data_IF_635476618555
#
_entry.id   IF_635476618555
#
_cell.length_a   1.000
_cell.length_b   1.000
_cell.length_c   1.000
_cell.angle_alpha   90.00
_cell.angle_beta   90.00
_cell.angle_gamma   90.00
#
_symmetry.space_group_name_H-M   'P 1'
#
loop_
_entity.id
_entity.type
_entity.pdbx_description
1 polymer ?
#
# COMPACT_ATOMS: atom_id res chain seq x y z
N UNK A 1 -10.99 19.17 -6.75
CA UNK A 1 -11.48 19.55 -5.75
C UNK A 1 -10.23 19.39 -4.23
N UNK A 2 -9.45 18.16 -4.14
CA UNK A 2 -8.63 18.20 -3.19
C UNK A 2 -7.44 19.20 -3.45
N UNK A 3 -6.37 19.22 -5.18
CA UNK A 3 -5.34 20.69 -5.49
C UNK A 3 -6.07 21.73 -5.32
N UNK A 4 -7.61 22.38 -5.22
CA UNK A 4 -8.22 23.61 -5.34
C UNK A 4 -8.41 23.87 -3.72
N UNK A 5 -8.33 23.28 -2.85
CA UNK A 5 -9.32 23.08 -1.50
C UNK A 5 -7.39 22.78 -0.78
N UNK A 6 -6.56 22.26 -0.95
CA UNK A 6 -5.21 22.44 -0.36
C UNK A 6 -4.31 23.34 -0.53
N UNK A 7 -3.53 23.86 0.49
CA UNK A 7 -2.23 24.84 0.39
C UNK A 7 -0.60 23.72 0.28
N UNK A 8 -0.46 24.05 -0.70
CA UNK A 8 0.95 23.70 -1.20
C UNK A 8 1.26 22.36 -1.36
N UNK A 9 -0.33 21.60 -2.49
CA UNK A 9 -0.01 20.32 -2.52
C UNK A 9 1.47 20.13 -3.23
N UNK A 10 1.95 18.63 -2.49
CA UNK A 10 3.24 17.93 -3.37
C UNK A 10 2.70 16.79 -3.71
N UNK A 11 3.55 16.42 -5.02
CA UNK A 11 3.03 15.28 -5.75
C UNK A 11 4.67 14.40 -5.63
N UNK A 12 4.92 13.61 -4.80
CA UNK A 12 5.91 13.23 -4.67
C UNK A 12 5.98 11.23 -4.80
N UNK A 13 6.27 10.47 -4.29
CA UNK A 13 6.23 9.29 -4.15
C UNK A 13 6.21 8.40 -2.41
N UNK A 14 7.91 7.99 -2.40
CA UNK A 14 8.08 7.58 -1.23
C UNK A 14 8.77 8.52 -0.84
N UNK A 15 9.18 9.94 -0.74
CA UNK A 15 9.86 10.83 -0.17
C UNK A 15 8.41 11.28 0.76
N UNK A 16 7.32 10.92 0.88
CA UNK A 16 5.66 11.29 1.60
C UNK A 16 5.93 10.82 3.02
N UNK A 17 6.46 9.83 2.96
CA UNK A 17 7.06 9.03 4.36
C UNK A 17 7.44 9.82 5.48
N UNK A 18 8.72 9.93 5.12
CA UNK A 18 9.43 11.10 5.93
C UNK A 18 8.49 12.32 6.45
N UNK A 19 7.73 12.77 5.51
CA UNK A 19 6.82 14.17 5.72
C UNK A 19 5.98 13.83 6.64
N UNK A 20 5.38 13.10 6.53
CA UNK A 20 4.19 12.48 7.82
C UNK A 20 5.57 11.83 8.52
N UNK A 21 5.94 10.66 9.00
CA UNK A 21 7.09 10.61 10.15
C UNK A 21 7.21 11.48 10.95
N UNK A 22 7.50 12.34 10.31
CA UNK A 22 8.15 13.89 10.71
C UNK A 22 7.33 15.20 11.45
N UNK A 23 6.08 14.92 11.65
CA UNK A 23 5.32 15.96 11.79
C UNK A 23 5.14 17.40 10.60
N UNK A 24 6.40 16.95 9.12
CA UNK A 24 5.98 17.78 8.80
C UNK A 24 5.00 17.77 7.48
N UNK A 25 4.08 17.05 7.38
CA UNK A 25 2.99 16.78 6.72
C UNK A 25 1.49 16.68 7.70
N UNK A 26 0.54 17.50 7.53
CA UNK A 26 -0.92 17.52 8.10
C UNK A 26 -1.34 16.35 7.09
N UNK A 27 -1.10 15.85 5.74
CA UNK A 27 -2.39 14.87 5.36
C UNK A 27 -1.38 14.57 3.86
N UNK A 28 -1.75 13.06 3.50
CA UNK A 28 -1.32 12.56 2.70
C UNK A 28 -2.40 11.14 2.06
N UNK A 29 -2.11 11.48 0.72
CA UNK A 29 -2.56 9.53 -0.15
C UNK A 29 -1.22 8.82 -0.21
N UNK A 30 -0.97 7.75 0.41
CA UNK A 30 0.03 7.07 0.45
C UNK A 30 -0.47 5.48 0.45
N UNK A 31 0.88 4.48 0.42
CA UNK A 31 0.54 3.08 0.12
C UNK A 31 0.31 2.53 2.31
N UNK A 32 -0.43 1.77 1.91
CA UNK A 32 -0.93 1.38 3.67
C UNK A 32 0.15 0.88 4.19
N UNK A 33 1.03 0.13 3.27
CA UNK A 33 2.58 -0.62 4.56
C UNK A 33 3.50 1.07 4.54
N UNK A 34 3.73 2.16 3.64
CA UNK A 34 3.70 3.37 4.18
C UNK A 34 3.47 3.85 5.32
N UNK A 35 1.96 3.52 5.63
CA UNK A 35 1.28 4.62 6.07
C UNK A 35 1.33 3.50 7.57
N UNK A 36 1.36 2.26 7.39
CA UNK A 36 1.54 1.43 8.78
C UNK A 36 2.83 1.74 9.36
N UNK A 37 4.02 2.17 8.65
CA UNK A 37 5.43 2.74 9.36
C UNK A 37 5.25 3.91 9.96
N UNK A 38 4.41 5.18 9.70
CA UNK A 38 3.91 6.50 9.42
C UNK A 38 3.12 6.15 11.03
N UNK A 39 2.18 5.54 11.69
CA UNK A 39 1.44 5.01 12.68
C UNK A 39 2.55 4.60 13.51
N UNK A 40 2.99 3.77 13.14
CA UNK A 40 4.87 3.08 14.27
C UNK A 40 5.48 4.03 14.72
N UNK A 41 5.81 5.45 13.71
CA UNK A 41 6.27 6.10 14.51
C UNK A 41 6.14 7.55 14.89
N UNK A 42 4.76 7.64 14.55
CA UNK A 42 4.28 8.96 14.87
C UNK A 42 2.83 8.78 15.42
N UNK A 43 2.49 8.88 16.92
CA UNK A 43 1.33 8.41 17.54
C UNK A 43 0.31 9.86 17.38
N UNK A 44 0.40 11.17 16.42
CA UNK A 44 0.10 12.30 16.41
C UNK A 44 -1.22 11.84 14.76
N UNK A 45 -0.69 10.83 14.16
CA UNK A 45 -0.92 10.48 12.78
C UNK A 45 -2.39 9.23 13.01
N UNK A 46 -3.14 9.49 12.26
CA UNK A 46 -4.37 8.65 12.14
C UNK A 46 -4.41 8.45 10.51
N UNK A 47 -4.80 7.17 10.18
CA UNK A 47 -5.37 6.07 9.06
C UNK A 47 -6.65 6.31 8.67
N UNK A 48 -7.25 6.47 7.73
CA UNK A 48 -8.06 6.44 6.88
C UNK A 48 -8.37 6.23 5.63
N UNK A 49 -9.75 5.21 5.71
CA UNK A 49 -10.10 4.19 4.53
C UNK A 49 -11.12 5.26 3.84
N UNK A 50 -11.25 5.60 2.84
CA UNK A 50 -12.46 6.89 2.49
C UNK A 50 -13.73 5.87 2.17
N UNK A 51 -15.06 6.62 2.60
CA UNK A 51 -16.30 5.85 2.48
C UNK A 51 -16.78 6.10 0.93
N UNK A 52 -16.06 6.49 -0.24
CA UNK A 52 -15.94 6.39 -1.80
C UNK A 52 -15.15 5.38 -2.22
N UNK A 53 -14.16 4.35 -1.11
CA UNK A 53 -13.54 3.33 -1.64
C UNK A 53 -12.07 3.88 -2.05
N UNK A 54 -11.64 2.59 -1.94
CA UNK A 54 -10.02 2.31 -2.08
C UNK A 54 -9.84 1.28 -3.25
N UNK A 55 -8.41 1.74 -3.35
CA UNK A 55 -7.75 0.47 -4.44
C UNK A 55 -7.21 -0.38 -3.63
N UNK A 56 -7.74 -2.30 -4.00
CA UNK A 56 -7.31 -3.20 -3.33
C UNK A 56 -6.20 -3.45 -4.61
N UNK A 57 -5.21 -3.68 -4.04
CA UNK A 57 -4.08 -4.58 -4.92
C UNK A 57 -3.16 -5.85 -4.48
N UNK A 58 -2.54 -6.21 -5.14
CA UNK A 58 -1.71 -7.33 -4.65
C UNK A 58 -0.25 -7.37 -5.55
N UNK A 59 0.76 -7.64 -4.81
CA UNK A 59 2.43 -7.99 -5.45
C UNK A 59 2.08 -9.59 -5.88
N UNK A 60 2.71 -9.42 -6.83
CA UNK A 60 2.63 -10.61 -7.68
C UNK A 60 4.35 -11.54 -8.11
N UNK A 61 4.61 -12.37 -7.91
CA UNK A 61 5.80 -12.60 -8.43
C UNK A 61 5.19 -13.57 -9.76
N UNK A 62 5.68 -14.10 -10.78
CA UNK A 62 5.51 -14.17 -12.02
C UNK A 62 6.92 -15.20 -12.49
N UNK A 63 6.59 -16.30 -13.01
CA UNK A 63 7.71 -17.45 -13.78
C UNK A 63 7.76 -16.89 -15.05
N UNK A 64 8.17 -16.40 -15.98
CA UNK A 64 7.93 -16.55 -17.51
C UNK A 64 8.04 -17.58 -18.33
N UNK A 65 7.12 -17.99 -19.40
CA UNK A 65 7.61 -18.91 -20.31
C UNK A 65 8.65 -19.48 -20.66
N UNK A 66 9.20 -18.70 -20.90
CA UNK A 66 11.03 -18.76 -21.34
C UNK A 66 11.84 -18.67 -20.14
N UNK A 67 11.24 -19.14 -19.08
CA UNK A 67 12.45 -19.12 -17.92
C UNK A 67 13.47 -20.34 -18.05
N UNK A 68 14.28 -19.78 -17.97
CA UNK A 68 15.56 -21.05 -17.63
C UNK A 68 15.69 -21.64 -17.27
N UNK A 69 15.27 -21.90 -15.71
CA UNK A 69 15.04 -22.87 -14.67
C UNK A 69 13.83 -22.42 -13.72
N UNK A 70 12.46 -22.83 -14.35
CA UNK A 70 11.57 -22.90 -13.47
C UNK A 70 11.02 -23.06 -12.28
N UNK A 71 11.74 -24.59 -11.98
CA UNK A 71 11.62 -25.32 -11.07
C UNK A 71 12.23 -24.29 -9.71
N UNK A 72 14.00 -24.14 -10.00
CA UNK A 72 14.64 -23.00 -8.82
C UNK A 72 13.43 -21.62 -8.37
N UNK A 73 13.04 -20.84 -9.79
CA UNK A 73 12.04 -19.90 -9.43
C UNK A 73 10.93 -20.59 -8.60
N UNK A 74 10.26 -21.50 -8.94
CA UNK A 74 9.16 -22.02 -7.61
C UNK A 74 9.84 -22.54 -6.44
N UNK A 75 10.78 -22.82 -6.48
CA UNK A 75 11.49 -23.42 -4.87
C UNK A 75 11.97 -21.76 -3.87
N UNK A 76 12.31 -20.92 -4.99
CA UNK A 76 12.41 -19.40 -4.19
C UNK A 76 11.06 -18.92 -3.74
N UNK A 77 10.00 -19.21 -4.86
CA UNK A 77 8.23 -18.65 -4.33
C UNK A 77 8.27 -19.06 -3.18
N UNK A 78 8.65 -20.59 -3.28
CA UNK A 78 7.57 -21.44 -2.17
C UNK A 78 8.54 -20.48 -0.81
N UNK A 79 9.88 -20.30 -0.62
CA UNK A 79 10.50 -19.58 0.09
C UNK A 79 10.36 -18.87 0.99
N UNK A 80 9.88 -17.60 -0.01
CA UNK A 80 9.37 -16.34 0.13
C UNK A 80 7.65 -16.47 1.13
N UNK A 81 7.58 -17.68 0.79
CA UNK A 81 5.86 -18.24 1.27
C UNK A 81 6.08 -18.84 2.43
N UNK A 82 6.99 -19.27 2.90
CA UNK A 82 7.20 -20.26 4.11
C UNK A 82 7.12 -18.63 5.08
N UNK A 83 6.48 -19.53 6.44
CA UNK A 83 6.09 -18.50 7.84
C UNK A 83 7.61 -17.47 8.40
N UNK A 84 8.56 -18.24 8.38
CA UNK A 84 9.49 -17.72 8.40
C UNK A 84 10.25 -16.09 7.55
N UNK A 85 10.64 -16.67 6.48
CA UNK A 85 10.49 -15.35 5.32
C UNK A 85 8.99 -14.14 5.41
N UNK A 86 8.35 -14.83 5.13
CA UNK A 86 7.08 -14.41 5.29
C UNK A 86 6.54 -13.07 5.94
N UNK A 87 6.69 -13.91 7.42
CA UNK A 87 6.77 -12.73 8.82
C UNK A 87 8.05 -11.74 9.00
N UNK A 88 8.91 -12.06 8.67
CA UNK A 88 10.02 -11.19 8.22
C UNK A 88 10.03 -9.73 7.50
N UNK A 89 9.28 -10.45 6.03
CA UNK A 89 9.48 -9.34 4.97
C UNK A 89 8.18 -8.74 5.64
N UNK A 90 7.01 -9.59 5.74
CA UNK A 90 5.42 -8.32 6.13
C UNK A 90 5.76 -7.51 7.60
N UNK A 91 6.48 -8.11 8.34
CA UNK A 91 7.01 -6.91 9.67
C UNK A 91 7.69 -6.10 9.16
N UNK A 92 8.78 -6.44 8.59
CA UNK A 92 9.73 -5.03 7.78
C UNK A 92 9.01 -4.05 6.91
N UNK A 93 8.19 -4.65 5.81
CA UNK A 93 7.76 -3.63 4.97
C UNK A 93 5.96 -3.17 5.13
N UNK A 94 5.39 -3.50 6.18
CA UNK A 94 4.64 -3.35 6.88
C UNK A 94 3.14 -3.69 6.03
N UNK A 95 3.18 -4.67 5.00
CA UNK A 95 2.37 -4.70 3.93
C UNK A 95 1.35 -6.33 4.48
N UNK A 96 0.36 -6.82 4.23
CA UNK A 96 -0.43 -7.78 4.93
C UNK A 96 0.47 -8.74 4.19
N UNK A 97 0.79 -9.90 5.17
CA UNK A 97 0.93 -11.11 4.28
C UNK A 97 -0.38 -12.12 3.55
N UNK A 98 0.71 -12.66 2.44
CA UNK A 98 -0.26 -13.21 1.59
C UNK A 98 -0.19 -14.82 2.38
N UNK A 99 0.34 -14.75 3.43
CA UNK A 99 0.78 -16.01 4.22
C UNK A 99 -0.08 -15.78 5.94
N UNK A 100 -1.56 -16.37 5.41
CA UNK A 100 -2.66 -16.81 6.95
C UNK A 100 -1.87 -16.45 7.76
N UNK A 101 -1.15 -17.60 8.57
CA UNK A 101 -0.91 -17.90 9.51
C UNK A 101 0.31 -16.71 10.10
N UNK A 102 0.94 -16.35 8.99
CA UNK A 102 1.70 -14.47 9.34
C UNK A 102 0.76 -13.47 10.29
N UNK A 103 -0.55 -13.34 8.86
CA UNK A 103 -1.20 -12.25 8.68
C UNK A 103 -1.55 -12.40 10.29
N UNK A 104 -2.44 -13.62 10.88
CA UNK A 104 -2.95 -13.65 12.44
C UNK A 104 -2.19 -13.26 13.16
N UNK A 105 -0.92 -13.53 13.07
CA UNK A 105 0.44 -13.40 14.07
C UNK A 105 0.43 -12.20 14.17
N UNK A 106 0.72 -11.26 12.64
CA UNK A 106 1.59 -10.03 13.09
C UNK A 106 0.08 -9.42 13.44
N UNK A 107 -0.96 -9.25 13.39
CA UNK A 107 -2.49 -8.82 13.65
C UNK A 107 -3.26 -8.64 14.97
N UNK A 108 -2.93 -10.11 15.16
CA UNK A 108 -3.69 -10.54 16.35
C UNK A 108 -3.41 -10.01 17.96
N UNK A 109 -3.80 -10.14 19.31
CA UNK A 109 -3.39 -9.94 20.33
C UNK A 109 -1.81 -10.13 20.70
N UNK A 110 -1.39 -9.23 20.81
CA UNK A 110 0.13 -9.45 21.32
C UNK A 110 1.30 -9.16 19.95
N UNK A 111 0.78 -8.99 18.60
CA UNK A 111 1.32 -9.18 16.99
C UNK A 111 2.02 -7.66 17.00
N UNK A 112 3.07 -7.72 16.00
CA UNK A 112 3.10 -6.66 16.31
C UNK A 112 2.70 -5.51 15.18
N UNK A 113 1.76 -5.51 14.86
CA UNK A 113 0.89 -4.41 13.92
C UNK A 113 -0.54 -4.63 14.96
N UNK A 114 -0.60 -5.36 16.00
CA UNK A 114 -2.27 -5.57 16.75
C UNK A 114 -3.34 -4.17 16.51
N UNK A 115 -2.88 -3.07 16.86
CA UNK A 115 -3.62 -2.17 16.83
C UNK A 115 -3.10 -0.41 15.70
N UNK A 116 -2.13 -1.42 14.60
CA UNK A 116 -2.45 -0.71 13.01
C UNK A 116 -3.29 -0.91 12.15
N UNK A 117 -4.14 0.25 12.60
CA UNK A 117 -4.76 -0.01 11.32
C UNK A 117 -4.92 0.00 9.68
N UNK A 118 -3.85 0.96 9.34
CA UNK A 118 -2.76 0.76 8.18
C UNK A 118 -2.38 -0.76 7.91
N UNK A 119 -2.42 -1.75 8.40
CA UNK A 119 -1.84 -3.13 7.97
C UNK A 119 -2.66 -3.92 7.67
N UNK A 120 -3.88 -4.23 8.58
CA UNK A 120 -5.08 -4.95 7.45
C UNK A 120 -5.72 -3.86 6.69
N UNK A 121 -6.45 -4.60 5.17
CA UNK A 121 -6.61 -4.82 4.22
C UNK A 121 -7.89 -4.66 4.53
N UNK A 122 -9.12 -3.60 4.33
CA UNK A 122 -10.41 -3.48 4.39
C UNK A 122 -11.17 -4.43 4.13
N UNK A 123 -11.72 -5.60 3.99
CA UNK A 123 -12.53 -6.56 3.15
C UNK A 123 -13.93 -6.73 3.63
N UNK A 124 -14.33 -7.09 1.78
CA UNK A 124 -15.38 -6.62 2.09
C UNK A 124 -16.89 -5.68 1.77
N UNK A 125 -15.88 -4.25 1.18
CA UNK A 125 -16.78 -3.18 1.32
C UNK A 125 -16.56 -3.41 0.22
N UNK A 126 -18.27 -2.88 -0.24
CA UNK A 126 -18.83 -2.80 -1.78
C UNK A 126 -18.31 -1.65 -3.06
N UNK A 127 -17.44 -0.78 -2.35
CA UNK A 127 -16.94 0.41 -3.23
C UNK A 127 -15.27 0.20 -3.37
N UNK A 128 -14.88 -1.03 -2.75
CA UNK A 128 -13.36 -1.07 -3.05
C UNK A 128 -13.06 -2.02 -3.91
N UNK A 129 -12.28 -1.16 -5.28
CA UNK A 129 -12.02 -1.69 -6.18
C UNK A 129 -10.34 -2.12 -6.33
N UNK A 130 -10.33 -3.93 -7.07
CA UNK A 130 -9.52 -4.00 -7.41
C UNK A 130 -8.93 -3.53 -8.70
N UNK A 131 -7.02 -3.42 -8.93
CA UNK A 131 -7.04 -2.82 -10.33
C UNK A 131 -7.75 -3.81 -11.48
N UNK A 132 -8.00 -3.36 -12.30
CA UNK A 132 -8.23 -4.19 -13.59
C UNK A 132 -7.85 -3.27 -15.03
N UNK A 133 -7.86 -3.76 -16.01
CA UNK A 133 -7.20 -3.39 -17.31
C UNK A 133 -8.08 -2.35 -17.92
N UNK A 134 -8.16 -1.40 -17.52
CA UNK A 134 -9.16 -0.16 -18.63
C UNK A 134 -8.53 0.51 -19.12
N UNK A 135 -8.36 0.33 -20.32
CA UNK A 135 -7.86 1.76 -21.52
C UNK A 135 -8.20 2.56 -21.62
N UNK A 136 -9.44 3.18 -21.66
CA UNK A 136 -10.36 4.22 -21.42
C UNK A 136 -9.95 5.01 -20.50
N UNK A 137 -10.10 4.40 -19.19
CA UNK A 137 -9.78 4.76 -17.96
C UNK A 137 -8.57 5.65 -17.81
N UNK A 138 -7.56 4.45 -18.23
CA UNK A 138 -5.87 4.74 -18.02
C UNK A 138 -5.85 6.12 -19.24
N UNK A 139 -6.31 6.29 -19.97
CA UNK A 139 -6.45 7.45 -21.03
C UNK A 139 -6.61 9.11 -20.36
N UNK A 140 -8.12 8.34 -19.69
CA UNK A 140 -8.61 9.62 -18.66
C UNK A 140 -8.03 10.25 -18.19
N UNK A 141 -7.50 9.17 -17.42
CA UNK A 141 -6.76 9.61 -15.36
C UNK A 141 -5.63 10.19 -15.62
N UNK A 142 -4.82 9.78 -17.42
CA UNK A 142 -3.40 10.16 -17.40
C UNK A 142 -3.71 11.91 -18.09
N UNK A 143 -4.93 12.05 -18.69
CA UNK A 143 -5.31 13.42 -19.14
C UNK A 143 -5.63 14.34 -17.85
N UNK A 144 -6.24 13.88 -16.93
CA UNK A 144 -6.73 14.30 -15.81
C UNK A 144 -5.08 14.81 -14.84
N UNK A 145 -4.08 13.97 -14.86
CA UNK A 145 -3.03 13.95 -13.98
C UNK A 145 -2.70 15.03 -14.50
N UNK A 146 -2.14 15.38 -16.11
CA UNK A 146 -1.33 16.01 -16.89
C UNK A 146 -2.04 17.32 -16.40
N UNK A 147 -3.39 18.05 -16.24
CA UNK A 147 -4.28 18.94 -16.55
C UNK A 147 -3.34 19.32 -14.50
N UNK A 148 -4.10 18.41 -13.90
CA UNK A 148 -3.54 18.68 -12.24
C UNK A 148 -2.57 19.44 -11.99
N UNK A 149 -1.76 18.74 -12.57
CA UNK A 149 0.24 19.48 -12.24
C UNK A 149 0.55 20.36 -12.84
N UNK A 150 -0.16 20.91 -14.18
CA UNK A 150 -0.29 22.44 -14.65
C UNK A 150 -1.00 23.09 -14.31
N UNK A 151 -2.17 22.87 -13.69
CA UNK A 151 -2.94 24.34 -13.12
C UNK A 151 -2.16 24.81 -12.00
N UNK A 152 -2.35 25.59 -11.75
CA UNK A 152 -1.09 26.91 -10.91
C UNK A 152 -2.51 26.78 -9.93
N UNK A 153 -2.09 26.46 -8.45
CA UNK A 153 -3.08 27.02 -7.20
C UNK A 153 -3.55 28.15 -6.67
#
# INVERSE_FOLDING_TARGET
LFRSNTMEPVYVTDEVIDGMANGNKDIAVMYSGDAAYVLDTNEDMSYWMPTEGTNLWSDAMVIPANAENPALAHEFINYVLSYDASYGNSEYVGYASSNQEVLDTLSDEGGYYENNEAYLPRSGYEKDEVFHDNQTLKKILSELWIKIKASKA
#
